data_IF_895725716489
#
_entry.id   IF_895725716489
#
_cell.length_a   1.000
_cell.length_b   1.000
_cell.length_c   1.000
_cell.angle_alpha   90.00
_cell.angle_beta   90.00
_cell.angle_gamma   90.00
#
_symmetry.space_group_name_H-M   'P 1'
#
loop_
_entity.id
_entity.type
_entity.pdbx_description
1 polymer ?
#
# COMPACT_ATOMS: atom_id res chain seq x y z
N UNK A 1 -12.01 -2.90 -9.63
CA UNK A 1 -10.70 -3.12 -10.09
C UNK A 1 -10.08 -2.92 -8.89
N UNK A 2 -8.78 -3.63 -9.15
CA UNK A 2 -7.59 -3.72 -7.47
C UNK A 2 -6.80 -3.15 -8.17
N UNK A 3 -6.02 -2.11 -7.46
CA UNK A 3 -5.15 -1.04 -6.97
C UNK A 3 -4.47 -2.01 -6.65
N UNK A 4 -2.83 -1.96 -7.20
CA UNK A 4 -1.75 -2.78 -6.41
C UNK A 4 -0.34 -2.69 -6.47
N UNK A 5 0.26 -2.67 -5.83
CA UNK A 5 1.82 -2.72 -6.38
C UNK A 5 2.73 -3.80 -6.30
N UNK A 6 3.22 -4.50 -6.87
CA UNK A 6 3.35 -6.13 -6.43
C UNK A 6 2.59 -6.72 -5.94
N UNK A 7 2.70 -7.27 -4.65
CA UNK A 7 2.17 -7.86 -4.24
C UNK A 7 1.21 -6.89 -2.97
N UNK A 8 1.43 -6.28 -2.93
CA UNK A 8 0.59 -5.35 -2.24
C UNK A 8 -0.66 -4.38 -2.75
N UNK A 9 -1.98 -4.55 -2.15
CA UNK A 9 -2.92 -3.82 -2.84
C UNK A 9 -3.65 -2.61 -2.15
N UNK A 10 -3.79 -1.85 -2.58
CA UNK A 10 -4.72 -0.95 -1.64
C UNK A 10 -5.67 -1.27 -1.11
N UNK A 11 -6.00 -0.74 0.09
CA UNK A 11 -7.45 -1.32 0.86
C UNK A 11 -7.85 0.06 0.75
N UNK A 12 -9.60 -0.30 1.48
CA UNK A 12 -10.51 0.99 2.14
C UNK A 12 -10.01 1.00 3.35
N UNK A 13 -9.91 2.27 3.81
CA UNK A 13 -9.77 2.57 5.07
C UNK A 13 -10.80 2.34 6.14
N UNK A 14 -12.22 2.15 5.64
CA UNK A 14 -12.79 1.92 5.69
C UNK A 14 -13.71 0.85 6.26
N UNK A 15 -13.87 -0.25 5.17
CA UNK A 15 -14.06 -1.67 5.18
C UNK A 15 -12.95 -2.73 4.85
N UNK A 16 -11.91 -2.01 4.52
CA UNK A 16 -10.82 -3.39 4.29
C UNK A 16 -10.95 -3.53 2.84
N UNK A 17 -11.81 -3.37 2.03
CA UNK A 17 -11.56 -4.17 0.43
C UNK A 17 -11.14 -3.35 -0.58
N UNK A 18 -10.52 -4.06 -1.06
CA UNK A 18 -9.76 -3.75 -2.19
C UNK A 18 -10.13 -3.14 -3.74
N UNK A 19 -11.40 -3.94 -3.63
CA UNK A 19 -12.08 -3.77 -5.11
C UNK A 19 -12.39 -1.90 -5.00
N UNK A 20 -12.19 -1.27 -5.77
CA UNK A 20 -12.35 0.47 -6.19
C UNK A 20 -12.84 0.61 -7.27
N UNK A 21 -13.87 1.74 -7.54
CA UNK A 21 -13.91 1.67 -9.10
C UNK A 21 -13.70 3.19 -9.47
N UNK A 22 -13.27 3.60 -10.47
CA UNK A 22 -13.05 4.87 -11.20
C UNK A 22 -14.33 5.79 -11.23
N UNK A 23 -14.30 7.04 -10.76
CA UNK A 23 -15.16 7.44 -11.14
C UNK A 23 -15.61 8.40 -12.36
N UNK A 24 -14.28 8.54 -12.96
CA UNK A 24 -14.04 8.77 -14.58
C UNK A 24 -13.74 7.84 -15.20
N UNK A 25 -14.42 7.57 -16.59
CA UNK A 25 -13.42 6.52 -17.39
C UNK A 25 -12.63 7.09 -18.18
N UNK A 26 -12.07 8.03 -17.96
CA UNK A 26 -10.46 8.14 -18.64
C UNK A 26 -9.69 7.44 -18.07
N UNK A 27 -8.05 8.38 -18.43
CA UNK A 27 -7.56 7.22 -18.04
C UNK A 27 -6.72 7.67 -16.12
N UNK A 28 -6.33 6.90 -15.23
CA UNK A 28 -6.41 6.98 -14.29
C UNK A 28 -5.14 8.05 -13.70
N UNK A 29 -5.13 8.68 -12.82
CA UNK A 29 -4.52 9.92 -12.54
C UNK A 29 -4.63 9.90 -11.09
N UNK A 30 -3.67 10.61 -10.60
CA UNK A 30 -3.44 11.00 -9.32
C UNK A 30 -4.25 11.62 -8.81
N UNK A 31 -4.95 12.19 -9.61
CA UNK A 31 -6.51 12.88 -8.60
C UNK A 31 -7.63 12.39 -9.38
N UNK A 32 -7.54 11.23 -9.89
CA UNK A 32 -8.92 10.36 -10.11
C UNK A 32 -9.28 9.99 -9.06
N UNK A 33 -10.68 10.17 -8.70
CA UNK A 33 -11.50 9.59 -7.35
C UNK A 33 -11.78 8.26 -7.73
N UNK A 34 -11.63 7.56 -6.81
CA UNK A 34 -11.81 6.01 -6.65
C UNK A 34 -13.08 5.76 -5.98
N UNK A 35 -13.76 5.10 -5.99
CA UNK A 35 -14.83 4.66 -5.02
C UNK A 35 -14.86 3.03 -4.73
N UNK A 36 -14.78 3.06 -3.39
CA UNK A 36 -15.34 1.38 -2.71
C UNK A 36 -16.27 0.79 -3.36
N UNK A 37 -15.99 -0.35 -3.80
CA UNK A 37 -17.57 -0.77 -4.07
C UNK A 37 -18.01 -1.20 -3.00
N UNK A 38 -17.48 -2.14 -2.08
CA UNK A 38 -18.22 -2.38 -1.16
C UNK A 38 -19.19 -1.47 0.32
N UNK A 39 -17.84 -0.22 0.38
CA UNK A 39 -18.62 0.69 1.19
C UNK A 39 -19.22 1.91 0.58
N UNK A 40 -18.66 2.20 -0.66
CA UNK A 40 -18.98 3.33 -1.31
C UNK A 40 -18.23 4.99 -1.18
N UNK A 41 -16.59 4.51 -0.18
CA UNK A 41 -16.00 5.85 0.15
C UNK A 41 -15.37 6.03 -0.44
N UNK A 42 -15.03 6.82 -1.06
CA UNK A 42 -14.76 8.22 -1.88
C UNK A 42 -13.03 8.62 -1.36
N UNK A 43 -12.37 8.14 -2.56
CA UNK A 43 -10.80 8.28 -2.39
C UNK A 43 -10.23 8.68 -3.36
N UNK A 44 -9.04 9.85 -3.43
CA UNK A 44 -8.21 9.60 -4.34
C UNK A 44 -7.13 8.64 -4.70
N UNK A 45 -6.45 8.44 -6.67
CA UNK A 45 -5.83 7.34 -6.59
C UNK A 45 -4.36 7.74 -5.95
N UNK A 46 -4.47 8.75 -6.22
CA UNK A 46 -2.71 9.34 -5.22
C UNK A 46 -2.91 8.67 -3.94
N UNK A 47 -4.12 8.95 -2.94
CA UNK A 47 -4.07 8.31 -1.74
C UNK A 47 -4.21 6.68 -1.63
N UNK A 48 -4.48 5.97 -2.46
CA UNK A 48 -3.92 4.74 -2.51
C UNK A 48 -2.81 3.79 -2.57
N UNK A 49 -2.21 4.70 -3.65
CA UNK A 49 -0.67 4.43 -3.97
C UNK A 49 0.02 4.88 -2.41
N UNK A 50 -0.22 6.10 -1.93
CA UNK A 50 0.37 6.28 -0.85
C UNK A 50 0.43 5.49 0.25
N UNK A 51 -1.12 4.58 0.22
CA UNK A 51 -1.26 3.75 1.02
C UNK A 51 -0.25 1.89 0.89
N UNK A 52 -0.42 2.15 -0.34
CA UNK A 52 0.57 0.99 -1.05
C UNK A 52 1.39 1.05 -0.45
N UNK A 53 2.37 2.30 -0.79
CA UNK A 53 3.54 2.64 -0.22
C UNK A 53 4.21 2.28 1.24
N UNK A 54 2.95 3.01 2.35
CA UNK A 54 2.91 2.48 3.33
C UNK A 54 2.91 1.07 3.86
N UNK A 55 2.15 0.73 3.66
CA UNK A 55 2.26 -0.83 3.84
C UNK A 55 3.64 -1.48 3.23
N UNK A 56 3.67 -1.34 2.18
CA UNK A 56 5.33 -1.95 1.60
C UNK A 56 6.29 -1.58 2.50
N UNK A 57 6.66 -0.51 2.83
CA UNK A 57 7.35 0.44 3.43
C UNK A 57 7.04 -0.34 5.75
N UNK A 58 6.18 -0.53 5.64
CA UNK A 58 6.03 -1.74 7.06
C UNK A 58 6.43 -2.78 7.02
N UNK A 59 6.38 -3.64 5.95
CA UNK A 59 6.31 -4.97 5.66
C UNK A 59 8.13 -5.15 5.46
N UNK A 60 8.93 -3.92 4.89
CA UNK A 60 10.19 -3.83 4.71
C UNK A 60 11.04 -4.04 6.21
N UNK A 61 10.12 -2.69 6.28
CA UNK A 61 10.83 -2.62 8.00
C UNK A 61 10.60 -3.81 9.02
N UNK A 62 9.84 -4.55 8.79
CA UNK A 62 9.29 -5.59 10.24
C UNK A 62 10.15 -6.74 9.16
N UNK A 63 10.68 -6.63 7.83
CA UNK A 63 11.57 -7.70 7.27
C UNK A 63 13.08 -7.28 7.80
N UNK A 64 13.53 -6.27 7.92
CA UNK A 64 14.92 -5.87 8.19
C UNK A 64 15.01 -6.18 9.97
N UNK A 65 13.55 -5.78 10.81
CA UNK A 65 13.66 -6.21 12.23
C UNK A 65 13.93 -7.49 12.57
N UNK A 66 13.13 -8.45 11.33
CA UNK A 66 13.40 -10.10 12.01
C UNK A 66 14.52 -10.46 11.51
N UNK A 67 15.40 -9.50 10.36
CA UNK A 67 17.02 -10.03 10.13
C UNK A 67 17.58 -9.54 11.09
N UNK A 68 17.64 -8.71 11.83
CA UNK A 68 18.85 -8.18 12.88
C UNK A 68 18.24 -8.85 14.38
N UNK A 69 17.14 -9.33 14.32
CA UNK A 69 16.90 -10.41 15.14
C UNK A 69 17.82 -11.93 15.12
N UNK A 70 17.73 -12.15 13.91
CA UNK A 70 17.94 -13.23 13.66
C UNK A 70 19.50 -13.50 13.36
N UNK A 71 20.06 -12.35 13.14
CA UNK A 71 21.32 -12.43 12.95
C UNK A 71 21.82 -11.59 13.51
N UNK A 72 22.53 -11.79 14.75
CA UNK A 72 22.67 -10.20 15.76
C UNK A 72 24.24 -10.38 15.53
N UNK A 73 24.96 -11.09 15.52
CA UNK A 73 25.92 -10.71 15.23
C UNK A 73 26.92 -10.15 14.46
N UNK A 74 26.03 -9.85 13.45
CA UNK A 74 26.50 -9.39 12.50
C UNK A 74 27.32 -7.90 13.04
N UNK A 75 27.91 -7.62 13.39
CA UNK A 75 28.43 -6.45 13.98
C UNK A 75 28.50 -5.79 12.50
N UNK A 76 29.37 -5.08 12.46
CA UNK A 76 29.41 -3.88 11.28
C UNK A 76 31.04 -4.07 11.99
N UNK A 77 31.45 -4.15 10.75
CA UNK A 77 33.00 -3.58 10.47
C UNK A 77 33.52 -2.77 11.37
N UNK A 78 34.05 -2.46 12.07
CA UNK A 78 34.22 -1.37 12.64
C UNK A 78 35.30 -0.76 11.96
N UNK A 79 35.89 -0.50 11.65
CA UNK A 79 36.78 -0.33 11.26
C UNK A 79 36.99 0.50 11.04
#
# INVERSE_FOLDING_TARGET
MIVSIRDVSARCARCGETDFRPQDSGALRLATVMRCVACGKETTYRELLDSIGEEAMRRANEALAKLKKNSPKRRRPRK
#
